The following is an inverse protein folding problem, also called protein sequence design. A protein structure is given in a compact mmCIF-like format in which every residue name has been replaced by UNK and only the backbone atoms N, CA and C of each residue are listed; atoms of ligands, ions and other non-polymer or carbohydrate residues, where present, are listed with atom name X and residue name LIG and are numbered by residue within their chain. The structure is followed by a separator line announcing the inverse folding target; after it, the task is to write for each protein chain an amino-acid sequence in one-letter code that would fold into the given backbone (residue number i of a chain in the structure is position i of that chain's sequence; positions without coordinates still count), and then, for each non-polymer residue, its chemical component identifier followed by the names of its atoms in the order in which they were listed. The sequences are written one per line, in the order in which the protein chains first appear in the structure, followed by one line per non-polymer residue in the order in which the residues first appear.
data_IF_827090700251
#
_entry.id   IF_827090700251
#
_cell.length_a   1.000
_cell.length_b   1.000
_cell.length_c   1.000
_cell.angle_alpha   90.00
_cell.angle_beta   90.00
_cell.angle_gamma   90.00
#
_symmetry.space_group_name_H-M   'P 1'
#
loop_
_entity.id
_entity.type
_entity.pdbx_description
1 polymer ?
#
# COMPACT_ATOMS: atom_id res chain seq x y z
N UNK A 1 -14.91 -7.34 -8.63
CA UNK A 1 -15.83 -6.63 -9.35
C UNK A 1 -15.99 -6.56 -10.76
N UNK A 2 -15.57 -6.57 -11.44
CA UNK A 2 -15.25 -6.74 -13.10
C UNK A 2 -15.41 -5.56 -12.97
N UNK A 3 -15.12 -4.54 -13.45
CA UNK A 3 -15.67 -3.42 -14.25
C UNK A 3 -15.67 -3.78 -15.28
N UNK A 4 -16.89 -3.45 -16.17
CA UNK A 4 -17.21 -3.31 -17.81
C UNK A 4 -17.38 -2.44 -18.05
N UNK A 5 -15.99 -1.65 -18.89
CA UNK A 5 -15.89 -0.50 -19.62
C UNK A 5 -17.02 -0.54 -20.60
N UNK A 6 -18.07 0.07 -20.53
CA UNK A 6 -18.94 0.78 -21.48
C UNK A 6 -18.37 1.63 -22.08
N UNK A 7 -18.03 1.08 -23.55
CA UNK A 7 -17.53 2.49 -24.71
C UNK A 7 -18.77 2.89 -25.03
N UNK A 8 -19.37 3.94 -24.72
CA UNK A 8 -19.97 4.64 -25.73
C UNK A 8 -19.62 5.46 -26.89
N UNK A 9 -20.32 4.80 -27.98
CA UNK A 9 -19.96 4.89 -29.57
C UNK A 9 -20.62 6.31 -29.43
N UNK A 10 -19.66 7.70 -29.73
CA UNK A 10 -20.57 8.91 -30.32
C UNK A 10 -19.88 9.09 -31.62
N UNK A 11 -21.20 9.11 -32.52
CA UNK A 11 -20.93 8.83 -34.01
C UNK A 11 -20.84 10.23 -34.62
N UNK A 12 -19.91 10.49 -35.37
CA UNK A 12 -19.81 11.64 -36.44
C UNK A 12 -20.59 13.17 -36.52
N UNK A 13 -20.26 14.08 -36.57
CA UNK A 13 -20.51 14.58 -37.58
C UNK A 13 -19.33 15.60 -38.51
N UNK A 14 -19.61 15.40 -39.80
CA UNK A 14 -18.48 15.74 -41.27
C UNK A 14 -19.16 17.32 -41.37
N UNK A 15 -18.33 17.81 -41.44
CA UNK A 15 -18.07 18.89 -42.23
C UNK A 15 -16.70 19.50 -42.76
N UNK A 16 -17.04 19.27 -43.91
CA UNK A 16 -15.60 19.57 -45.19
C UNK A 16 -16.10 21.36 -45.18
N UNK A 17 -14.52 21.79 -45.85
CA UNK A 17 -14.41 23.52 -46.29
C UNK A 17 -12.89 22.97 -46.66
N UNK A 18 -12.70 23.36 -47.91
CA UNK A 18 -11.87 23.25 -49.29
C UNK A 18 -11.31 24.80 -49.07
N UNK A 19 -9.80 25.21 -49.08
CA UNK A 19 -9.57 25.82 -49.63
C UNK A 19 -7.84 25.76 -49.70
N UNK A 20 -7.30 25.87 -50.81
CA UNK A 20 -6.73 26.27 -51.70
C UNK A 20 -4.84 26.78 -51.61
N UNK A 21 -4.10 26.00 -51.92
CA UNK A 21 -2.65 27.11 -52.65
C UNK A 21 -1.86 27.56 -51.54
N UNK A 22 -0.57 27.41 -51.53
CA UNK A 22 0.19 28.12 -51.03
C UNK A 22 1.52 27.28 -51.27
N UNK A 23 2.43 27.17 -52.53
CA UNK A 23 3.49 26.77 -52.29
C UNK A 23 4.81 27.93 -51.67
N UNK A 24 5.42 27.44 -51.10
CA UNK A 24 6.34 28.24 -50.62
C UNK A 24 7.34 27.16 -49.76
N UNK A 25 8.67 26.79 -50.52
CA UNK A 25 10.37 26.22 -50.67
C UNK A 25 10.91 27.07 -49.74
N UNK A 26 11.38 26.73 -48.31
CA UNK A 26 12.28 26.96 -47.70
C UNK A 26 12.94 25.97 -47.02
N UNK A 27 14.12 25.61 -46.88
CA UNK A 27 15.44 25.06 -46.30
C UNK A 27 15.10 23.87 -44.68
N UNK A 28 15.25 22.96 -45.14
CA UNK A 28 15.65 21.81 -43.99
C UNK A 28 16.93 22.83 -43.58
N UNK A 29 15.90 23.03 -41.58
CA UNK A 29 17.57 22.80 -40.76
C UNK A 29 16.93 21.71 -40.00
N UNK A 30 17.47 20.50 -39.76
CA UNK A 30 17.05 19.57 -38.84
C UNK A 30 17.64 19.96 -37.55
N UNK A 31 16.64 20.63 -36.94
CA UNK A 31 16.91 20.82 -35.18
C UNK A 31 15.67 19.71 -34.60
N UNK A 32 17.01 18.36 -33.92
CA UNK A 32 16.27 17.13 -33.50
C UNK A 32 15.88 17.79 -32.10
N UNK A 33 14.49 18.03 -32.45
CA UNK A 33 13.59 17.82 -31.37
C UNK A 33 14.15 16.56 -30.44
N UNK A 34 15.18 16.39 -29.31
CA UNK A 34 15.12 15.98 -28.37
C UNK A 34 13.34 16.19 -27.44
N UNK A 35 12.82 15.49 -27.66
CA UNK A 35 11.42 15.51 -27.11
C UNK A 35 12.62 14.87 -25.47
N UNK A 36 12.17 15.92 -24.19
CA UNK A 36 12.51 15.87 -23.03
C UNK A 36 11.21 15.18 -22.68
N UNK A 37 11.06 13.62 -22.73
CA UNK A 37 10.31 12.39 -21.76
C UNK A 37 10.74 13.21 -20.33
N UNK A 38 9.37 14.08 -20.09
CA UNK A 38 8.82 14.24 -18.88
C UNK A 38 8.90 13.11 -18.39
N UNK A 39 10.05 12.97 -16.91
CA UNK A 39 9.75 11.85 -16.27
C UNK A 39 8.50 11.69 -15.45
N UNK A 40 7.47 10.68 -15.72
CA UNK A 40 6.59 10.77 -15.35
C UNK A 40 6.64 10.19 -13.97
N UNK A 41 5.96 11.12 -13.14
CA UNK A 41 6.38 10.83 -11.37
C UNK A 41 4.94 9.32 -11.56
N UNK A 42 5.51 8.81 -10.75
CA UNK A 42 4.60 7.50 -10.21
C UNK A 42 4.25 7.51 -8.73
N UNK A 43 2.92 7.77 -8.24
CA UNK A 43 2.67 8.21 -7.02
C UNK A 43 1.34 6.51 -6.67
N UNK A 44 2.21 6.00 -5.32
CA UNK A 44 1.56 5.00 -4.67
C UNK A 44 0.60 5.41 -3.36
N UNK A 45 -0.19 4.97 -3.07
CA UNK A 45 -1.18 5.19 -1.52
C UNK A 45 -0.58 3.92 -1.11
N UNK A 46 -0.09 3.85 -0.27
CA UNK A 46 0.13 2.96 0.87
C UNK A 46 -0.63 3.01 1.80
N UNK A 47 -1.56 1.70 2.30
CA UNK A 47 -2.20 1.78 3.47
C UNK A 47 -1.33 1.05 4.38
N UNK A 48 -0.68 1.73 6.02
CA UNK A 48 0.09 0.96 6.72
C UNK A 48 -0.74 1.06 8.05
N UNK A 49 -0.21 -0.10 9.46
CA UNK A 49 -0.56 -0.26 10.47
C UNK A 49 -0.17 0.91 11.04
N UNK A 50 -0.74 1.89 11.77
CA UNK A 50 -0.10 3.22 12.59
C UNK A 50 0.87 3.38 13.55
N UNK A 51 1.14 1.56 14.15
CA UNK A 51 2.44 1.38 14.53
C UNK A 51 3.86 1.37 13.45
N UNK A 52 3.84 1.15 12.45
CA UNK A 52 4.79 1.49 11.23
C UNK A 52 5.03 3.10 10.67
N UNK A 53 4.18 4.41 11.41
CA UNK A 53 4.60 5.35 10.30
C UNK A 53 5.83 6.21 10.81
N UNK A 54 6.73 5.75 11.93
CA UNK A 54 8.15 6.52 12.00
C UNK A 54 8.72 5.92 10.84
N UNK A 55 8.84 4.16 11.04
CA UNK A 55 10.06 3.58 10.04
C UNK A 55 9.45 3.81 8.58
N UNK A 56 8.21 3.89 8.16
CA UNK A 56 7.83 3.61 6.44
C UNK A 56 7.84 5.40 6.46
N UNK A 57 7.84 6.49 7.10
CA UNK A 57 8.34 7.64 6.78
C UNK A 57 9.38 7.68 6.42
N UNK A 58 10.92 7.46 7.28
CA UNK A 58 11.98 7.10 7.10
C UNK A 58 12.27 6.77 5.69
N UNK A 59 11.80 5.21 5.59
CA UNK A 59 12.00 4.77 4.21
C UNK A 59 11.76 5.54 3.10
N UNK A 60 10.23 5.82 3.22
CA UNK A 60 10.38 7.00 2.05
C UNK A 60 11.49 8.15 1.78
N UNK A 61 11.77 8.17 2.55
CA UNK A 61 12.84 9.45 2.38
C UNK A 61 13.89 9.11 1.79
N UNK A 62 14.35 7.44 2.40
CA UNK A 62 15.50 6.99 1.61
C UNK A 62 14.93 6.30 -0.14
N UNK A 63 14.24 6.04 -0.31
CA UNK A 63 14.12 5.64 -1.19
C UNK A 63 13.77 6.69 -2.16
N UNK A 64 13.71 7.97 -1.88
CA UNK A 64 13.68 8.78 -3.26
C UNK A 64 15.17 9.00 -3.68
N UNK A 65 16.14 8.41 -3.05
CA UNK A 65 17.20 7.99 -3.27
C UNK A 65 17.72 7.01 -4.61
N UNK A 66 16.65 5.70 -4.43
CA UNK A 66 16.55 4.53 -5.04
C UNK A 66 15.82 4.96 -6.32
N UNK A 67 14.47 5.74 -6.41
CA UNK A 67 14.12 5.79 -7.38
C UNK A 67 12.64 7.53 -7.28
N UNK A 68 13.68 8.62 -7.71
CA UNK A 68 13.20 9.80 -7.22
C UNK A 68 11.87 9.86 -8.39
N UNK A 69 11.76 9.23 -9.13
CA UNK A 69 10.64 9.12 -10.05
C UNK A 69 8.73 8.66 -9.17
N UNK A 70 8.94 8.20 -8.15
CA UNK A 70 8.12 7.21 -7.08
C UNK A 70 7.81 8.22 -6.14
N UNK A 71 6.46 8.60 -5.97
CA UNK A 71 6.01 9.45 -4.40
C UNK A 71 5.04 8.39 -4.14
N UNK A 72 4.99 8.43 -2.75
CA UNK A 72 5.04 7.28 -1.75
C UNK A 72 3.84 8.65 -0.82
N UNK A 73 2.49 8.50 -0.99
CA UNK A 73 1.47 8.95 0.33
C UNK A 73 1.06 8.03 1.21
N UNK A 74 0.83 7.97 2.31
CA UNK A 74 0.65 6.82 2.79
C UNK A 74 -0.71 7.00 4.03
N UNK A 75 -1.53 6.56 4.43
CA UNK A 75 -2.53 6.36 5.22
C UNK A 75 -2.13 5.58 6.39
N UNK A 76 -2.31 6.03 7.68
CA UNK A 76 -1.46 5.17 8.73
C UNK A 76 -3.05 5.38 9.62
N UNK A 77 -3.51 4.10 9.88
CA UNK A 77 -4.75 3.72 10.63
C UNK A 77 -4.41 2.51 11.25
N UNK A 78 -5.32 2.04 12.39
CA UNK A 78 -5.42 0.11 12.58
C UNK A 78 -5.85 -0.40 11.46
N UNK A 79 -5.07 -1.79 11.43
CA UNK A 79 -5.08 -2.70 10.17
C UNK A 79 -6.89 -2.96 9.90
N UNK A 80 -7.19 -2.66 10.73
CA UNK A 80 -9.01 -2.88 10.79
C UNK A 80 -9.58 -1.88 9.69
N UNK A 81 -9.57 -0.66 10.16
CA UNK A 81 -9.59 0.62 9.76
C UNK A 81 -9.50 0.62 8.14
N UNK A 82 -7.97 -0.06 7.91
CA UNK A 82 -7.63 0.44 6.41
C UNK A 82 -8.33 -0.93 5.61
N UNK A 83 -8.80 -2.03 6.68
CA UNK A 83 -9.08 -3.10 5.69
C UNK A 83 -10.70 -2.82 5.72
N UNK A 84 -11.26 -1.66 6.50
CA UNK A 84 -12.25 -1.27 5.92
C UNK A 84 -12.76 -0.25 5.01
N UNK A 85 -11.71 0.72 4.52
CA UNK A 85 -11.44 1.49 3.63
C UNK A 85 -11.02 0.80 2.43
N UNK A 86 -10.74 -0.10 2.50
CA UNK A 86 -10.18 -1.01 1.17
C UNK A 86 -11.42 -1.59 0.45
N UNK A 87 -11.98 -2.57 2.09
CA UNK A 87 -13.68 -3.12 1.39
C UNK A 87 -14.94 -2.11 0.73
N UNK A 88 -14.38 -0.47 1.00
CA UNK A 88 -15.45 0.05 0.56
C UNK A 88 -14.70 1.32 -0.55
N UNK A 89 -13.61 0.36 -1.11
CA UNK A 89 -13.26 0.77 -2.61
C UNK A 89 -12.51 1.79 -2.57
N UNK A 90 -11.82 2.15 -1.25
CA UNK A 90 -10.64 3.15 -1.28
C UNK A 90 -9.59 2.26 -2.26
N UNK A 91 -8.89 3.61 -3.03
CA UNK A 91 -7.55 3.37 -4.12
C UNK A 91 -6.44 2.95 -2.78
N UNK A 92 -5.90 1.75 -3.09
CA UNK A 92 -4.88 1.32 -2.63
C UNK A 92 -3.57 0.69 -2.87
N UNK A 93 -2.62 0.96 -3.56
CA UNK A 93 -1.77 -0.15 -4.08
C UNK A 93 -0.62 -0.45 -3.33
N UNK A 94 -0.64 -0.64 -2.21
CA UNK A 94 0.16 -1.34 -1.24
C UNK A 94 -0.48 -1.15 0.36
N UNK A 95 -0.73 -2.36 0.59
CA UNK A 95 -1.19 -2.54 2.03
C UNK A 95 -0.05 -3.44 3.00
N UNK A 96 -0.40 -2.35 4.23
CA UNK A 96 0.94 -2.97 5.00
C UNK A 96 0.43 -3.25 6.11
N UNK A 97 -0.08 -4.81 6.91
CA UNK A 97 -0.99 -4.93 7.80
C UNK A 97 -0.25 -5.45 8.82
N UNK A 98 -0.55 -4.91 10.18
CA UNK A 98 0.02 -5.71 11.45
C UNK A 98 -0.28 -6.99 11.91
N UNK A 99 -0.95 -7.23 11.33
CA UNK A 99 -1.63 -8.82 11.39
C UNK A 99 -2.00 -9.88 9.94
N UNK A 100 -1.68 -10.78 10.15
CA UNK A 100 -2.31 -11.67 8.95
C UNK A 100 -3.91 -11.58 8.77
N UNK A 101 -4.57 -11.72 9.73
CA UNK A 101 -5.75 -11.69 9.90
C UNK A 101 -6.33 -10.71 8.67
N UNK A 102 -5.82 -9.46 8.64
CA UNK A 102 -6.71 -8.79 7.60
C UNK A 102 -6.10 -8.79 6.46
N UNK A 103 -4.99 -9.13 6.28
CA UNK A 103 -4.49 -9.73 4.99
C UNK A 103 -4.77 -10.83 4.27
N UNK A 104 -5.57 -11.72 5.04
CA UNK A 104 -6.26 -13.01 5.03
C UNK A 104 -7.73 -12.37 4.36
N UNK A 105 -8.44 -11.66 4.87
CA UNK A 105 -9.65 -10.82 4.64
C UNK A 105 -9.69 -10.34 2.82
N UNK A 106 -8.12 -10.29 2.56
CA UNK A 106 -8.51 -9.87 0.64
C UNK A 106 -8.03 -10.82 0.01
N UNK A 107 -7.66 -11.98 0.73
CA UNK A 107 -6.98 -13.25 0.13
C UNK A 107 -8.01 -13.76 -1.04
N UNK A 108 -7.60 -13.70 -2.46
CA UNK A 108 -8.40 -14.82 -2.96
C UNK A 108 -8.14 -16.07 -3.20
N UNK A 109 -6.83 -16.28 -2.65
CA UNK A 109 -6.72 -18.08 -2.33
C UNK A 109 -7.13 -18.50 -1.16
N UNK A 110 -7.46 -17.66 -0.45
CA UNK A 110 -8.80 -18.21 0.75
C UNK A 110 -9.77 -17.33 0.66
N UNK A 111 -10.71 -17.18 -0.43
CA UNK A 111 -12.51 -16.61 -0.61
C UNK A 111 -12.92 -17.70 -0.15
N UNK A 112 -12.86 -19.33 -0.52
CA UNK A 112 -13.78 -20.27 0.27
C UNK A 112 -13.75 -20.61 1.88
N UNK A 113 -12.40 -20.11 2.33
CA UNK A 113 -12.01 -20.11 3.54
C UNK A 113 -12.96 -19.27 4.43
N UNK A 114 -13.89 -19.25 5.06
CA UNK A 114 -15.25 -18.67 5.75
C UNK A 114 -14.75 -18.06 6.91
N UNK A 115 -13.38 -18.33 7.27
CA UNK A 115 -13.19 -18.17 9.20
C UNK A 115 -11.89 -17.04 8.51
N UNK A 116 -11.25 -16.94 7.44
CA UNK A 116 -9.98 -16.96 7.23
C UNK A 116 -10.66 -15.36 5.83
N UNK A 117 -11.57 -15.61 5.11
CA UNK A 117 -12.01 -14.41 3.84
C UNK A 117 -13.37 -14.89 4.25
N UNK A 118 -14.18 -14.02 5.21
CA UNK A 118 -15.67 -14.22 5.18
C UNK A 118 -16.52 -13.43 4.30
N UNK A 119 -15.89 -12.17 3.34
CA UNK A 119 -16.86 -11.92 2.65
C UNK A 119 -16.19 -12.18 0.92
N UNK A 120 -15.37 -13.79 1.19
CA UNK A 120 -15.11 -14.18 -0.19
C UNK A 120 -14.57 -13.17 -1.43
N UNK A 121 -13.44 -12.32 -0.83
CA UNK A 121 -13.17 -10.94 -1.53
C UNK A 121 -11.21 -11.57 -1.87
N UNK A 122 -11.39 -11.13 -3.39
CA UNK A 122 -9.88 -11.34 -4.03
C UNK A 122 -9.39 -9.99 -4.77
N UNK A 123 -8.78 -9.10 -3.55
CA UNK A 123 -8.31 -7.75 -3.52
C UNK A 123 -6.64 -8.01 -3.95
N UNK A 124 -5.96 -8.85 -3.45
CA UNK A 124 -4.57 -9.08 -3.70
C UNK A 124 -4.29 -9.47 -5.02
N UNK A 125 -3.15 -8.90 -5.53
CA UNK A 125 -2.52 -9.11 -6.66
C UNK A 125 -2.04 -11.10 -6.48
N UNK A 126 -1.81 -11.76 -7.16
CA UNK A 126 -1.35 -12.72 -7.21
C UNK A 126 0.10 -12.91 -7.04
N UNK A 127 0.38 -13.72 -5.77
CA UNK A 127 1.59 -13.71 -5.60
C UNK A 127 2.75 -12.89 -5.27
N UNK A 128 1.83 -11.59 -5.01
CA UNK A 128 2.27 -10.48 -4.38
C UNK A 128 2.22 -10.48 -2.67
N UNK A 129 1.69 -11.05 -2.00
CA UNK A 129 1.68 -11.20 -0.86
C UNK A 129 2.43 -11.61 0.03
N UNK A 130 3.48 -11.23 1.39
CA UNK A 130 4.69 -11.44 1.50
C UNK A 130 4.52 -11.16 3.12
N UNK A 131 5.24 -12.44 3.91
CA UNK A 131 5.32 -12.37 5.16
C UNK A 131 6.59 -11.92 5.73
N UNK A 132 6.81 -9.79 5.46
CA UNK A 132 7.68 -9.49 5.95
C UNK A 132 8.53 -9.30 6.83
N UNK A 133 7.93 -9.15 8.00
CA UNK A 133 8.26 -8.94 9.48
C UNK A 133 7.44 -9.98 10.45
N UNK A 134 8.28 -10.47 11.75
CA UNK A 134 7.54 -11.12 12.96
C UNK A 134 7.60 -10.30 14.20
N UNK A 135 6.50 -10.11 14.67
CA UNK A 135 7.00 -9.19 15.92
C UNK A 135 6.45 -10.54 16.84
N UNK A 136 7.47 -10.47 18.04
CA UNK A 136 7.52 -11.34 19.18
C UNK A 136 7.25 -10.42 20.52
N UNK A 137 6.46 -10.89 21.75
CA UNK A 137 6.47 -9.98 22.70
C UNK A 137 7.12 -10.66 23.78
N UNK A 138 8.16 -9.76 24.43
CA UNK A 138 9.41 -10.22 25.13
C UNK A 138 9.05 -9.82 26.45
N UNK A 139 9.23 -10.54 27.14
CA UNK A 139 9.23 -10.11 28.83
C UNK A 139 10.59 -9.18 29.10
N UNK A 140 10.55 -8.16 29.43
CA UNK A 140 11.61 -6.98 29.70
C UNK A 140 11.62 -6.91 31.49
N UNK A 141 12.99 -7.20 31.88
CA UNK A 141 12.87 -6.74 33.54
C UNK A 141 14.56 -6.06 34.06
N UNK A 142 14.10 -4.97 34.66
CA UNK A 142 14.71 -4.43 35.53
C UNK A 142 16.84 -5.04 35.41
N UNK A 143 17.45 -4.62 35.31
CA UNK A 143 19.45 -5.35 35.27
C UNK A 143 18.89 -5.99 36.49
N UNK A 144 19.56 -7.13 36.60
CA UNK A 144 19.82 -8.28 37.84
C UNK A 144 18.20 -8.63 38.13
N UNK A 145 17.29 -8.63 37.18
CA UNK A 145 16.22 -8.75 37.39
C UNK A 145 15.54 -8.85 38.86
N UNK A 146 15.91 -8.11 39.98
CA UNK A 146 15.63 -7.99 41.45
C UNK A 146 14.47 -8.95 41.76
N UNK A 147 13.51 -9.06 41.04
CA UNK A 147 11.91 -10.05 41.32
C UNK A 147 11.97 -11.24 41.05
N UNK A 148 13.02 -11.52 40.62
CA UNK A 148 12.76 -13.03 40.05
C UNK A 148 12.26 -12.88 39.10
N UNK A 149 11.93 -12.50 37.93
CA UNK A 149 10.65 -13.17 36.88
C UNK A 149 11.28 -13.71 36.03
N UNK A 150 11.43 -14.78 35.57
CA UNK A 150 12.13 -15.56 34.42
C UNK A 150 10.77 -16.16 33.50
N UNK A 151 9.72 -15.86 33.89
CA UNK A 151 8.46 -16.61 33.17
C UNK A 151 7.40 -15.62 33.11
N UNK A 152 7.05 -15.61 31.72
CA UNK A 152 4.94 -14.80 32.20
C UNK A 152 4.33 -15.44 32.92
N UNK A 153 4.46 -16.69 33.77
CA UNK A 153 3.89 -17.38 34.76
C UNK A 153 4.09 -16.80 35.77
N UNK A 154 6.00 -16.63 36.00
CA UNK A 154 6.13 -15.67 37.21
C UNK A 154 5.78 -14.34 37.37
N UNK A 155 5.38 -13.69 36.47
CA UNK A 155 5.14 -12.22 36.03
C UNK A 155 3.95 -12.40 36.82
N UNK A 156 2.42 -13.44 36.21
CA UNK A 156 1.14 -13.57 36.76
C UNK A 156 1.37 -14.29 38.22
N UNK A 157 2.04 -14.91 38.78
CA UNK A 157 1.99 -15.21 40.78
C UNK A 157 2.48 -13.94 40.69
N UNK A 158 3.60 -13.06 40.76
CA UNK A 158 3.98 -12.11 41.57
C UNK A 158 2.78 -10.70 41.29
N UNK A 159 2.46 -10.75 39.95
CA UNK A 159 0.63 -9.72 40.05
C UNK A 159 -0.06 -10.05 40.99
N UNK A 160 -0.60 -11.08 41.06
CA UNK A 160 -1.56 -12.21 41.97
C UNK A 160 -0.74 -11.86 43.24
N UNK A 161 -0.10 -11.81 43.70
CA UNK A 161 0.72 -11.58 44.95
C UNK A 161 0.31 -9.99 45.72
N UNK A 162 0.69 -9.02 44.39
CA UNK A 162 0.97 -7.17 44.49
C UNK A 162 2.38 -6.98 44.64
N UNK A 163 3.51 -8.13 44.07
CA UNK A 163 4.60 -7.42 43.89
C UNK A 163 5.45 -7.01 43.34
N UNK A 164 4.17 -6.83 41.85
CA UNK A 164 4.66 -5.85 40.68
C UNK A 164 3.19 -5.35 40.45
N UNK A 165 3.01 -4.35 39.87
CA UNK A 165 2.49 -3.65 39.07
C UNK A 165 2.81 -3.75 37.41
N UNK A 166 1.96 -3.05 36.70
CA UNK A 166 1.99 -2.89 35.17
C UNK A 166 1.86 -1.50 34.93
#
# INVERSE_FOLDING_TARGET
MKFKTAFAKMTTCSLMLTALFGCGQASQTADGAQGTRSAQTTELTVFAAASMTETLNRIAEDYKTVDPNVSLTFSFASSGDLLSQIKEGADCDVFISAAPKQMNALDGSLKDDADKNPDGLDELLDGTRIDLLENKVVLAVPEGNPKGIESYDKLADRLGAGEVFL
#
